data_IF_446770803852
#
_entry.id   IF_446770803852
#
_cell.length_a   1.000
_cell.length_b   1.000
_cell.length_c   1.000
_cell.angle_alpha   90.00
_cell.angle_beta   90.00
_cell.angle_gamma   90.00
#
_symmetry.space_group_name_H-M   'P 1'
#
loop_
_entity.id
_entity.type
_entity.pdbx_description
1 polymer ?
#
# COMPACT_ATOMS: atom_id res chain seq x y z
N UNK A 1 -11.89 -13.51 -19.44
CA UNK A 1 -11.52 -13.39 -17.72
C UNK A 1 -10.78 -12.49 -17.49
N UNK A 2 -10.60 -11.93 -16.41
CA UNK A 2 -9.71 -10.62 -16.19
C UNK A 2 -8.21 -11.46 -15.60
N UNK A 3 -7.44 -11.35 -16.01
CA UNK A 3 -5.80 -11.33 -15.68
C UNK A 3 -5.46 -10.24 -14.20
N UNK A 4 -5.78 -10.73 -13.08
CA UNK A 4 -5.36 -9.92 -11.96
C UNK A 4 -3.47 -10.56 -11.30
N UNK A 5 -2.63 -9.44 -11.51
CA UNK A 5 -1.71 -10.06 -10.95
C UNK A 5 -1.71 -8.72 -9.77
N UNK A 6 -0.69 -9.35 -8.47
CA UNK A 6 0.13 -8.94 -7.31
C UNK A 6 1.29 -8.71 -7.45
N UNK A 7 2.18 -7.49 -7.37
CA UNK A 7 3.09 -7.89 -7.29
C UNK A 7 3.94 -6.26 -7.23
N UNK A 8 4.94 -5.64 -6.83
CA UNK A 8 6.12 -4.49 -6.60
C UNK A 8 5.79 -3.35 -7.95
N UNK A 9 5.65 -2.39 -7.44
CA UNK A 9 5.51 -1.52 -8.56
C UNK A 9 6.96 -1.30 -9.23
N UNK A 10 6.71 -1.29 -10.44
CA UNK A 10 7.60 -0.96 -11.53
C UNK A 10 7.75 0.66 -12.20
N UNK A 11 8.85 1.29 -12.18
CA UNK A 11 8.67 2.68 -12.90
C UNK A 11 7.46 3.02 -14.04
N UNK A 12 7.69 1.96 -14.94
CA UNK A 12 6.34 2.53 -16.39
C UNK A 12 4.84 1.95 -15.60
N UNK A 13 5.07 1.55 -14.51
CA UNK A 13 3.37 1.47 -13.90
C UNK A 13 3.09 2.78 -13.42
N UNK A 14 4.16 4.10 -13.33
CA UNK A 14 3.38 5.17 -12.52
C UNK A 14 2.66 5.86 -13.65
N UNK A 15 3.06 5.72 -14.73
CA UNK A 15 2.44 6.53 -16.30
C UNK A 15 1.04 5.41 -16.37
N UNK A 16 0.86 3.88 -16.22
CA UNK A 16 0.53 3.11 -16.63
C UNK A 16 -1.01 2.32 -15.55
N UNK A 17 -1.57 3.66 -14.76
CA UNK A 17 -2.87 3.35 -13.86
C UNK A 17 -2.56 3.64 -12.75
N UNK A 18 -1.05 3.96 -12.44
CA UNK A 18 -0.47 3.86 -10.75
C UNK A 18 -0.35 5.20 -10.18
N UNK A 19 -0.60 6.32 -10.73
CA UNK A 19 -1.12 7.69 -10.60
C UNK A 19 -2.43 7.71 -10.29
N UNK A 20 -3.07 7.61 -11.64
CA UNK A 20 -4.78 7.72 -11.90
C UNK A 20 -5.44 6.83 -10.64
N UNK A 21 -4.89 5.53 -10.25
CA UNK A 21 -5.51 4.79 -9.34
C UNK A 21 -5.56 5.54 -8.01
N UNK A 22 -4.07 6.54 -7.62
CA UNK A 22 -4.33 6.93 -6.54
C UNK A 22 -5.22 8.13 -6.18
N UNK A 23 -5.68 8.61 -7.30
CA UNK A 23 -6.85 9.76 -7.92
C UNK A 23 -7.80 9.22 -6.69
N UNK A 24 -8.31 8.18 -6.69
CA UNK A 24 -8.85 7.42 -5.92
C UNK A 24 -9.61 7.95 -4.69
N UNK A 25 -8.01 7.81 -4.12
CA UNK A 25 -7.68 8.14 -2.45
C UNK A 25 -7.48 9.66 -2.74
N UNK A 26 -6.64 10.04 -3.22
CA UNK A 26 -6.15 11.48 -3.41
C UNK A 26 -5.53 11.77 -4.46
N UNK A 27 -5.87 13.39 -5.10
CA UNK A 27 -5.35 13.28 -6.30
C UNK A 27 -4.04 13.31 -6.76
N UNK A 28 -3.29 12.78 -7.08
CA UNK A 28 -1.77 12.52 -7.91
C UNK A 28 -1.48 12.63 -9.17
N UNK A 29 -2.23 12.02 -10.09
CA UNK A 29 -1.89 12.11 -11.43
C UNK A 29 -1.35 13.60 -11.99
N UNK A 30 -1.63 14.32 -11.57
CA UNK A 30 -1.14 16.00 -11.72
C UNK A 30 0.28 16.47 -11.76
N UNK A 31 0.93 15.15 -10.98
CA UNK A 31 2.42 15.49 -10.51
C UNK A 31 3.86 15.37 -11.84
N UNK A 32 4.42 16.12 -11.90
CA UNK A 32 5.02 16.62 -12.94
C UNK A 32 5.81 15.31 -13.24
N UNK A 33 6.07 14.74 -14.25
CA UNK A 33 6.94 13.42 -14.25
C UNK A 33 8.12 13.41 -13.98
N UNK A 34 9.22 14.34 -14.10
CA UNK A 34 10.60 14.35 -13.27
C UNK A 34 9.96 13.96 -11.62
N UNK A 35 9.23 14.87 -11.08
CA UNK A 35 9.40 14.87 -9.41
C UNK A 35 8.63 13.31 -9.24
N UNK A 36 8.04 12.91 -10.04
CA UNK A 36 7.38 11.42 -9.91
C UNK A 36 8.20 10.68 -10.27
N UNK A 37 9.41 10.37 -10.77
CA UNK A 37 10.40 9.56 -11.14
C UNK A 37 11.15 9.65 -10.33
N UNK A 38 11.77 11.12 -9.36
CA UNK A 38 12.35 11.19 -8.51
C UNK A 38 12.30 10.21 -6.96
N UNK A 39 10.82 10.67 -7.12
CA UNK A 39 9.94 9.88 -5.95
C UNK A 39 10.44 8.46 -6.13
N UNK A 40 9.84 8.14 -6.91
CA UNK A 40 10.11 6.16 -7.25
C UNK A 40 11.55 5.83 -7.40
N UNK A 41 12.62 6.38 -7.52
CA UNK A 41 13.75 6.34 -7.53
C UNK A 41 14.27 6.39 -5.83
N UNK A 42 13.83 7.44 -5.20
CA UNK A 42 13.71 7.53 -3.68
C UNK A 42 13.48 6.44 -2.51
N UNK A 43 11.74 6.20 -3.39
CA UNK A 43 11.41 4.90 -2.76
C UNK A 43 11.93 2.99 -3.29
N UNK A 44 12.19 3.32 -3.96
CA UNK A 44 12.83 2.12 -5.00
C UNK A 44 14.49 1.80 -4.34
N UNK A 45 15.08 2.79 -4.11
CA UNK A 45 16.08 2.65 -3.55
C UNK A 45 16.77 2.46 -1.78
N UNK A 46 15.43 2.47 -1.51
CA UNK A 46 15.16 2.05 0.10
C UNK A 46 14.50 0.83 0.57
N UNK A 47 15.17 0.00 1.31
CA UNK A 47 15.37 -1.90 1.06
C UNK A 47 13.74 -2.08 2.06
N UNK A 48 13.24 -1.02 3.00
CA UNK A 48 12.27 -0.62 4.01
C UNK A 48 11.02 0.01 3.39
N UNK A 49 10.99 -0.02 1.96
CA UNK A 49 9.56 0.40 1.27
C UNK A 49 9.34 -0.80 0.37
N UNK A 50 8.23 -0.78 0.28
CA UNK A 50 7.78 -1.99 -0.78
C UNK A 50 6.55 -1.35 -1.11
N UNK A 51 6.25 -1.09 -2.32
CA UNK A 51 4.89 -0.68 -2.95
C UNK A 51 4.11 -1.39 -3.49
N UNK A 52 2.84 -1.84 -3.33
CA UNK A 52 2.27 -3.52 -3.70
C UNK A 52 1.89 -2.74 -5.00
N UNK A 53 1.22 -3.60 -6.11
CA UNK A 53 0.24 -3.11 -6.58
C UNK A 53 -0.33 -4.01 -7.81
N UNK A 54 -1.98 -3.73 -7.83
CA UNK A 54 -2.37 -4.42 -8.21
C UNK A 54 -2.90 -4.32 -9.90
N UNK A 55 -2.25 -5.56 -10.93
CA UNK A 55 -2.01 -5.52 -12.22
C UNK A 55 -3.28 -5.98 -13.26
N UNK A 56 -4.64 -5.51 -13.71
CA UNK A 56 -5.26 -6.31 -14.43
C UNK A 56 -5.57 -5.94 -15.90
N UNK A 57 -5.22 -7.22 -16.68
CA UNK A 57 -5.22 -6.71 -17.71
C UNK A 57 -4.26 -5.71 -18.24
N UNK A 58 -2.79 -5.89 -17.87
CA UNK A 58 -1.85 -4.98 -18.28
C UNK A 58 -1.89 -3.39 -17.38
N UNK A 59 -3.27 -3.11 -17.07
CA UNK A 59 -3.14 -1.85 -16.30
C UNK A 59 -3.26 -2.20 -14.56
N UNK A 60 -2.49 -0.85 -14.25
CA UNK A 60 -2.58 -0.99 -12.50
C UNK A 60 -3.62 -0.51 -11.88
N UNK A 61 -5.15 -1.10 -11.14
CA UNK A 61 -6.31 -0.48 -10.71
C UNK A 61 -5.69 -1.10 -9.16
N UNK A 62 -4.84 -0.61 -8.65
CA UNK A 62 -5.15 -1.23 -7.06
C UNK A 62 -3.47 -1.02 -6.72
N UNK A 63 -3.51 -0.58 -5.57
CA UNK A 63 -1.83 -0.23 -5.01
C UNK A 63 -2.16 -0.03 -3.08
N UNK A 64 -1.18 -0.70 -2.30
CA UNK A 64 -0.64 0.10 -1.14
C UNK A 64 1.21 0.33 -1.08
N UNK A 65 1.31 0.60 0.23
CA UNK A 65 2.66 0.91 0.88
C UNK A 65 3.06 0.29 2.04
N UNK A 66 3.99 -0.82 1.76
CA UNK A 66 4.21 -1.00 3.28
C UNK A 66 5.83 -0.16 3.36
N UNK A 67 5.81 0.25 4.88
CA UNK A 67 7.12 0.39 5.18
C UNK A 67 7.33 0.10 6.55
N UNK A 68 8.84 -0.32 6.61
CA UNK A 68 9.42 -1.36 8.17
C UNK A 68 10.15 -0.35 8.56
N UNK A 69 9.45 -0.99 9.54
CA UNK A 69 10.51 0.41 10.45
C UNK A 69 10.99 -0.89 11.38
N UNK A 70 12.10 -0.47 11.53
CA UNK A 70 13.45 -0.62 12.56
C UNK A 70 12.96 -0.11 14.08
N UNK A 71 13.00 -1.47 14.98
CA UNK A 71 12.81 -1.31 16.44
C UNK A 71 14.28 -1.47 17.47
N UNK A 72 14.57 -1.06 18.62
CA UNK A 72 15.01 -1.22 19.36
C UNK A 72 14.43 -2.33 20.42
N UNK A 73 12.76 -2.16 20.87
CA UNK A 73 12.32 -3.13 21.58
C UNK A 73 12.07 -4.56 20.66
N UNK A 74 11.55 -5.60 21.36
CA UNK A 74 11.52 -6.69 20.63
C UNK A 74 12.62 -7.36 20.15
N UNK A 75 13.71 -7.01 21.02
CA UNK A 75 15.20 -7.62 20.43
C UNK A 75 15.32 -7.12 18.93
N UNK A 76 15.46 -5.95 18.69
CA UNK A 76 15.55 -5.30 17.45
C UNK A 76 14.40 -5.82 16.16
N UNK A 77 13.63 -5.87 17.10
CA UNK A 77 12.47 -6.26 15.72
C UNK A 77 11.58 -5.06 14.67
N UNK A 78 11.29 -5.65 13.78
CA UNK A 78 10.43 -5.10 12.87
C UNK A 78 8.85 -4.76 13.13
N UNK A 79 8.31 -3.47 12.44
CA UNK A 79 6.96 -3.39 12.59
C UNK A 79 6.32 -2.88 10.89
N UNK A 80 5.80 -3.63 10.62
CA UNK A 80 5.14 -3.29 8.80
C UNK A 80 4.07 -2.27 9.27
N UNK A 81 4.08 -1.02 8.24
CA UNK A 81 3.36 -0.07 8.11
C UNK A 81 2.30 -0.26 7.07
N UNK A 82 1.28 -0.32 7.02
CA UNK A 82 0.55 -0.14 5.86
C UNK A 82 0.01 1.86 5.63
N UNK A 83 0.35 1.74 4.25
CA UNK A 83 -0.29 2.73 3.85
C UNK A 83 -0.77 3.14 2.42
N UNK A 84 -1.72 4.30 2.86
CA UNK A 84 -1.84 4.27 1.36
C UNK A 84 -2.61 3.20 0.53
N UNK A 85 -4.16 2.95 1.15
CA UNK A 85 -4.38 1.35 0.49
C UNK A 85 -5.71 2.34 -0.23
N UNK A 86 -5.53 1.67 -1.58
CA UNK A 86 -6.58 2.07 -3.13
C UNK A 86 -6.78 1.06 -4.26
N UNK A 87 -7.80 1.14 -4.36
CA UNK A 87 -8.42 0.28 -5.35
C UNK A 87 -8.88 1.45 -6.67
N UNK A 88 -8.91 1.59 -7.82
CA UNK A 88 -9.60 2.22 -8.61
C UNK A 88 -11.26 2.57 -8.57
N UNK A 89 -12.02 3.01 -8.01
CA UNK A 89 -13.44 3.33 -8.27
C UNK A 89 -13.84 2.31 -9.09
N UNK A 90 -14.01 1.99 -10.59
CA UNK A 90 -14.11 1.14 -11.49
C UNK A 90 -13.84 -0.33 -11.02
N UNK A 91 -13.21 -0.50 -10.52
CA UNK A 91 -12.60 -1.75 -10.16
C UNK A 91 -12.83 -2.55 -8.43
N UNK A 92 -13.32 -1.58 -7.79
CA UNK A 92 -13.94 -1.19 -6.22
C UNK A 92 -15.15 -3.19 -6.07
N UNK A 93 -14.69 -3.77 -4.99
CA UNK A 93 -16.09 -4.55 -5.05
C UNK A 93 -15.86 -6.01 -5.58
N UNK A 94 -14.76 -6.47 -5.83
CA UNK A 94 -14.29 -7.75 -6.38
C UNK A 94 -13.23 -8.41 -5.70
N UNK A 95 -13.25 -8.05 -4.64
CA UNK A 95 -11.68 -8.67 -3.57
C UNK A 95 -10.32 -8.49 -4.17
N UNK A 96 -10.43 -7.32 -4.37
CA UNK A 96 -8.83 -7.09 -5.41
C UNK A 96 -7.78 -6.01 -4.05
N UNK A 97 -8.31 -5.80 -2.94
CA UNK A 97 -8.51 -5.02 -2.19
C UNK A 97 -7.65 -5.92 -0.92
N UNK A 98 -8.55 -6.86 -0.39
CA UNK A 98 -7.92 -8.07 0.30
C UNK A 98 -7.05 -8.90 -0.22
N UNK A 99 -6.62 -9.16 -1.84
CA UNK A 99 -5.60 -9.71 -2.46
C UNK A 99 -4.13 -9.00 -2.14
N UNK A 100 -4.31 -7.72 -2.72
CA UNK A 100 -3.13 -6.86 -2.28
C UNK A 100 -2.79 -6.87 -0.51
N UNK A 101 -3.95 -6.87 0.67
CA UNK A 101 -3.27 -7.04 1.81
C UNK A 101 -3.11 -7.93 2.24
N UNK A 102 -3.69 -9.49 2.08
CA UNK A 102 -2.95 -10.43 1.93
C UNK A 102 -0.97 -10.74 1.38
N UNK A 103 -1.09 -10.25 0.63
CA UNK A 103 0.58 -10.07 -0.26
C UNK A 103 1.40 -9.00 0.73
N UNK A 104 0.98 -8.03 0.88
CA UNK A 104 1.26 -6.91 1.84
C UNK A 104 2.07 -8.02 3.20
N UNK A 105 0.90 -8.29 3.72
CA UNK A 105 1.13 -8.91 5.21
C UNK A 105 2.17 -10.44 4.52
N UNK A 106 2.27 -11.14 3.74
CA UNK A 106 3.05 -12.20 3.50
C UNK A 106 4.41 -11.69 3.29
N UNK A 107 4.60 -10.54 2.26
CA UNK A 107 6.16 -9.78 2.46
C UNK A 107 6.50 -9.35 3.71
N UNK A 108 5.29 -8.30 4.38
CA UNK A 108 5.87 -7.79 6.06
C UNK A 108 6.44 -9.34 6.38
N UNK A 109 5.90 -10.55 7.05
CA UNK A 109 6.71 -11.63 7.47
C UNK A 109 7.45 -12.35 7.41
N UNK A 110 7.78 -12.01 5.78
CA UNK A 110 8.95 -12.96 4.56
C UNK A 110 10.01 -11.16 5.63
N UNK A 111 9.83 -10.53 5.15
CA UNK A 111 11.24 -9.91 6.17
C UNK A 111 11.17 -9.47 7.72
N UNK A 112 10.41 -10.50 8.06
CA UNK A 112 10.25 -10.58 9.49
C UNK A 112 9.71 -9.51 10.67
N UNK A 113 8.51 -8.82 10.25
CA UNK A 113 8.11 -8.04 11.11
C UNK A 113 7.63 -8.95 12.36
N UNK A 114 7.61 -8.13 13.62
CA UNK A 114 6.62 -9.38 14.49
C UNK A 114 4.89 -9.04 14.78
N UNK A 115 4.82 -7.77 13.96
CA UNK A 115 3.45 -6.94 13.57
C UNK A 115 3.11 -6.50 12.32
N UNK A 116 1.86 -5.93 11.62
CA UNK A 116 1.70 -5.01 10.80
C UNK A 116 0.37 -4.47 11.76
N UNK A 117 0.47 -2.80 11.24
CA UNK A 117 -0.22 -2.22 11.24
C UNK A 117 -0.82 -1.40 10.44
N UNK A 118 -2.15 -0.41 10.77
CA UNK A 118 -2.26 0.43 9.86
C UNK A 118 -3.92 1.10 10.79
N UNK A 119 -3.87 2.14 10.18
CA UNK A 119 -5.26 3.24 10.70
C UNK A 119 -5.79 3.24 9.05
N UNK A 120 -7.49 3.28 10.08
CA UNK A 120 -8.21 3.37 9.06
C UNK A 120 -9.37 3.93 9.34
N UNK A 121 -10.67 4.21 8.74
CA UNK A 121 -11.56 4.97 9.21
C UNK A 121 -12.56 3.76 9.82
N UNK A 122 -13.99 4.01 10.60
CA UNK A 122 -14.62 2.98 11.34
C UNK A 122 -15.40 2.19 9.54
N UNK A 123 -15.77 3.16 8.92
CA UNK A 123 -16.57 2.92 8.37
C UNK A 123 -16.10 1.18 6.98
N UNK A 124 -14.46 0.90 6.77
CA UNK A 124 -13.49 0.39 6.02
C UNK A 124 -13.28 -0.73 7.07
N UNK A 125 -13.05 -0.46 9.02
CA UNK A 125 -12.20 -1.24 9.33
C UNK A 125 -13.12 -2.93 9.50
N UNK A 126 -14.22 -3.15 9.12
CA UNK A 126 -14.90 -4.65 9.19
C UNK A 126 -14.09 -4.92 8.13
N UNK A 127 -13.74 -4.61 6.65
CA UNK A 127 -12.78 -5.13 5.75
C UNK A 127 -11.86 -5.80 6.28
N UNK A 128 -10.81 -4.66 7.56
CA UNK A 128 -9.68 -5.09 7.73
C UNK A 128 -9.62 -6.13 8.85
N UNK A 129 -10.73 -6.02 9.62
CA UNK A 129 -10.96 -7.12 10.57
C UNK A 129 -11.51 -8.44 10.33
N UNK A 130 -12.08 -8.32 8.66
CA UNK A 130 -12.39 -9.86 8.12
C UNK A 130 -11.26 -10.66 7.23
N UNK A 131 -9.73 -9.79 7.64
CA UNK A 131 -8.39 -10.27 6.72
C UNK A 131 -7.89 -11.05 8.20
N UNK A 132 -8.09 -10.15 9.47
CA UNK A 132 -7.78 -10.89 10.61
C UNK A 132 -6.84 -9.77 11.38
N UNK A 133 -7.03 -8.22 11.34
CA UNK A 133 -6.79 -7.22 11.79
C UNK A 133 -7.67 -7.12 13.38
N UNK A 134 -7.08 -6.48 13.96
CA UNK A 134 -7.84 -6.74 15.57
C UNK A 134 -7.24 -5.02 15.61
N UNK A 135 -8.86 -4.05 16.33
CA UNK A 135 -8.76 -2.93 16.86
C UNK A 135 -7.40 -2.84 17.88
N UNK A 136 -6.69 -2.26 17.44
CA UNK A 136 -5.15 -1.99 18.74
C UNK A 136 -4.91 -0.67 19.29
N UNK A 137 -5.23 0.43 18.96
CA UNK A 137 -4.95 1.76 19.37
C UNK A 137 -5.57 2.57 18.54
N UNK A 138 -5.59 4.09 18.94
CA UNK A 138 -6.00 5.13 18.53
C UNK A 138 -5.52 5.49 17.45
N UNK A 139 -5.54 6.40 16.33
CA UNK A 139 -5.33 6.98 15.76
C UNK A 139 -5.45 8.39 15.63
N UNK A 140 -4.09 9.40 15.69
CA UNK A 140 -4.49 10.90 16.32
C UNK A 140 -3.09 11.40 15.07
N UNK A 141 -3.62 12.51 14.65
CA UNK A 141 -3.15 13.24 13.55
C UNK A 141 -3.23 14.61 13.74
N UNK A 142 -1.79 15.32 13.47
CA UNK A 142 -1.32 16.64 13.58
C UNK A 142 -1.18 17.65 12.29
N UNK A 143 -1.28 18.17 12.03
CA UNK A 143 -1.16 18.77 10.31
C UNK A 143 -0.21 19.85 10.89
N UNK A 144 0.47 19.78 9.79
CA UNK A 144 1.80 20.85 9.69
C UNK A 144 1.76 22.25 8.67
N UNK A 145 0.89 22.14 7.83
CA UNK A 145 0.01 22.68 6.58
C UNK A 145 -1.07 22.80 6.72
#
# INVERSE_FOLDING_TARGET
MSNLIIRELKKDDLWNGFLTTLDSLRQASNIEKDTAEKIFDKINSNEDYTIVVAEMDGRIIGATTLFIESKFIHNGGKVGHIEDVVVDKSYQGKGTGEKIIKYVLETAKKKGCYKTILDCTDDVKPFYEKIGFKHNANALRFDHV
#
